data_IF_592997607056
#
_entry.id   IF_592997607056
#
_cell.length_a   1.000
_cell.length_b   1.000
_cell.length_c   1.000
_cell.angle_alpha   90.00
_cell.angle_beta   90.00
_cell.angle_gamma   90.00
#
_symmetry.space_group_name_H-M   'P 1'
#
loop_
_entity.id
_entity.type
_entity.pdbx_description
1 polymer ?
#
# COMPACT_ATOMS: atom_id res chain seq x y z
N UNK A 1 52.95 15.38 -38.85
CA UNK A 1 53.71 15.03 -37.97
C UNK A 1 53.02 15.90 -36.41
N UNK A 2 52.33 16.98 -36.81
CA UNK A 2 51.97 17.71 -35.29
C UNK A 2 50.21 16.76 -34.66
N UNK A 3 49.91 16.34 -36.06
CA UNK A 3 48.06 15.28 -35.46
C UNK A 3 48.35 14.80 -34.46
N UNK A 4 49.76 13.67 -34.49
CA UNK A 4 49.50 12.32 -33.98
C UNK A 4 49.91 12.57 -32.43
N UNK A 5 50.01 13.69 -32.24
CA UNK A 5 50.47 14.24 -30.92
C UNK A 5 49.24 14.10 -29.89
N UNK A 6 48.32 14.99 -30.75
CA UNK A 6 47.07 15.45 -29.93
C UNK A 6 46.58 14.03 -29.80
N UNK A 7 46.36 12.83 -31.01
CA UNK A 7 45.55 11.44 -30.71
C UNK A 7 46.17 11.02 -28.98
N UNK A 8 47.42 11.09 -29.01
CA UNK A 8 48.04 10.45 -28.06
C UNK A 8 47.71 10.56 -26.73
N UNK A 9 47.60 12.29 -26.31
CA UNK A 9 47.30 12.86 -25.29
C UNK A 9 45.84 12.96 -24.68
N UNK A 10 44.57 12.40 -26.29
CA UNK A 10 43.01 12.41 -25.50
C UNK A 10 43.00 11.06 -25.13
N UNK A 11 43.81 9.66 -25.53
CA UNK A 11 43.74 8.69 -24.61
C UNK A 11 43.72 8.04 -23.17
N UNK A 12 45.19 8.89 -23.25
CA UNK A 12 45.22 9.22 -21.28
C UNK A 12 44.41 9.60 -20.88
N UNK A 13 43.71 10.61 -21.08
CA UNK A 13 43.04 10.79 -20.16
C UNK A 13 41.37 10.95 -20.01
N UNK A 14 41.34 9.17 -20.53
CA UNK A 14 39.66 8.51 -20.38
C UNK A 14 39.67 7.70 -18.95
N UNK A 15 40.82 7.16 -18.25
CA UNK A 15 41.32 6.60 -17.18
C UNK A 15 41.37 6.96 -16.29
N UNK A 16 40.24 7.64 -15.86
CA UNK A 16 40.11 7.84 -14.27
C UNK A 16 38.58 6.54 -14.13
N UNK A 17 39.93 5.70 -12.98
CA UNK A 17 39.43 4.52 -12.65
C UNK A 17 37.95 5.10 -11.46
N UNK A 18 36.75 5.06 -11.99
CA UNK A 18 35.91 4.84 -10.59
C UNK A 18 35.90 3.70 -9.92
N UNK A 19 37.05 3.55 -9.53
CA UNK A 19 36.39 2.64 -7.98
C UNK A 19 34.93 3.19 -7.54
N UNK A 20 34.33 1.75 -6.85
CA UNK A 20 32.94 1.79 -6.35
C UNK A 20 33.18 2.19 -5.11
N UNK A 21 32.10 3.61 -4.53
CA UNK A 21 32.48 3.37 -3.36
C UNK A 21 32.30 2.58 -2.33
N UNK A 22 33.18 3.04 -1.37
CA UNK A 22 33.15 1.67 -0.30
C UNK A 22 31.60 1.42 -0.27
N UNK A 23 31.32 -0.03 -0.16
CA UNK A 23 29.91 -0.17 0.44
C UNK A 23 29.93 0.21 2.10
N UNK A 24 28.99 1.04 2.60
CA UNK A 24 28.90 1.42 3.48
C UNK A 24 28.55 -0.05 4.54
N UNK A 25 29.32 0.19 6.06
CA UNK A 25 29.29 -1.42 7.04
C UNK A 25 28.04 -1.07 7.60
N UNK A 26 27.16 -1.46 7.28
CA UNK A 26 26.08 -1.25 8.15
C UNK A 26 25.82 -2.17 9.39
N UNK A 27 25.56 -1.09 10.47
CA UNK A 27 25.90 -2.39 11.80
C UNK A 27 25.29 -3.21 11.68
N UNK A 28 25.65 -4.72 12.15
CA UNK A 28 25.18 -5.99 12.49
C UNK A 28 24.15 -5.81 13.07
N UNK A 29 22.80 -5.70 12.58
CA UNK A 29 21.87 -5.63 13.30
C UNK A 29 21.83 -6.59 14.65
N UNK A 30 22.22 -6.39 15.55
CA UNK A 30 22.21 -7.02 17.32
C UNK A 30 20.83 -8.60 16.69
N UNK A 31 20.88 -9.51 16.65
CA UNK A 31 20.19 -10.50 16.48
C UNK A 31 19.20 -10.86 17.98
N UNK A 32 17.78 -10.00 17.69
CA UNK A 32 17.17 -10.30 18.36
C UNK A 32 16.72 -11.61 19.15
N UNK A 33 16.76 -12.04 20.20
CA UNK A 33 16.31 -13.08 21.00
C UNK A 33 14.93 -13.69 20.76
N UNK A 34 14.58 -14.61 20.34
CA UNK A 34 13.16 -15.59 19.68
C UNK A 34 12.71 -15.91 21.00
N UNK A 35 11.31 -15.50 20.88
CA UNK A 35 10.45 -15.88 22.22
C UNK A 35 8.87 -16.70 22.02
N UNK A 36 8.87 -17.45 22.70
CA UNK A 36 7.40 -18.16 22.40
C UNK A 36 6.28 -17.55 23.57
N UNK A 37 6.85 -17.20 24.66
CA UNK A 37 6.17 -16.21 25.76
C UNK A 37 6.77 -15.20 26.19
N UNK A 38 6.37 -14.26 27.19
CA UNK A 38 7.09 -12.95 27.72
C UNK A 38 7.73 -13.40 28.64
N UNK A 39 7.85 -14.56 28.78
CA UNK A 39 8.96 -15.33 29.96
C UNK A 39 10.37 -15.49 29.97
N UNK A 40 10.34 -15.61 28.53
CA UNK A 40 11.73 -15.72 27.83
C UNK A 40 12.44 -14.71 27.37
N UNK A 41 12.00 -13.34 27.81
CA UNK A 41 12.32 -12.10 27.28
C UNK A 41 12.90 -11.74 29.13
N UNK A 42 13.76 -10.33 29.07
CA UNK A 42 13.91 -9.79 29.81
C UNK A 42 12.94 -9.06 30.63
N UNK A 43 12.89 -8.32 31.42
CA UNK A 43 12.04 -7.55 32.63
C UNK A 43 11.67 -6.45 31.51
N UNK A 44 12.58 -5.85 30.84
CA UNK A 44 12.30 -4.81 30.13
C UNK A 44 12.01 -4.90 28.69
N UNK A 45 11.67 -5.90 28.36
CA UNK A 45 11.22 -6.55 26.97
C UNK A 45 10.17 -7.42 27.20
N UNK A 46 9.35 -7.15 26.04
CA UNK A 46 8.17 -8.29 25.85
C UNK A 46 8.23 -9.32 24.39
N UNK A 47 7.59 -9.85 24.31
CA UNK A 47 7.45 -11.05 23.26
C UNK A 47 6.34 -10.50 22.29
N UNK A 48 6.72 -10.22 20.95
CA UNK A 48 6.57 -9.29 19.83
C UNK A 48 6.29 -10.03 18.40
N UNK A 49 5.30 -10.54 17.91
CA UNK A 49 4.87 -11.43 16.89
C UNK A 49 4.39 -10.37 15.44
N UNK A 50 5.41 -10.53 14.70
CA UNK A 50 4.89 -9.77 13.26
C UNK A 50 4.29 -10.41 12.61
N UNK A 51 3.00 -10.00 11.92
CA UNK A 51 2.20 -10.72 11.19
C UNK A 51 0.77 -11.59 11.88
N UNK A 52 0.45 -12.06 10.43
CA UNK A 52 -0.72 -13.31 10.91
C UNK A 52 -0.57 -14.42 11.00
N UNK A 53 0.94 -15.21 10.68
CA UNK A 53 1.20 -16.17 11.17
C UNK A 53 1.39 -16.45 12.36
N UNK A 54 0.15 -17.38 12.92
CA UNK A 54 0.78 -17.98 14.56
C UNK A 54 1.81 -18.82 15.01
N UNK A 55 2.13 -19.62 13.81
CA UNK A 55 3.29 -20.79 14.67
C UNK A 55 5.02 -19.82 14.08
N UNK A 56 4.89 -18.73 13.96
CA UNK A 56 6.16 -17.96 14.17
C UNK A 56 6.58 -17.78 15.25
N UNK A 57 7.61 -18.13 15.69
CA UNK A 57 8.21 -17.40 17.23
C UNK A 57 8.13 -15.85 17.24
N UNK A 58 8.24 -15.37 18.02
CA UNK A 58 8.06 -13.90 18.48
C UNK A 58 9.82 -13.25 18.67
N UNK A 59 9.79 -12.24 18.47
CA UNK A 59 11.03 -11.49 18.72
C UNK A 59 11.01 -10.79 20.46
N UNK A 60 11.78 -10.64 20.96
CA UNK A 60 11.62 -9.91 22.33
C UNK A 60 11.98 -8.52 22.14
N UNK A 61 11.26 -7.51 22.35
CA UNK A 61 11.82 -6.39 21.81
C UNK A 61 11.51 -5.89 23.63
N UNK A 62 12.52 -4.38 23.74
CA UNK A 62 11.95 -3.50 24.83
C UNK A 62 10.91 -2.60 24.62
N UNK A 63 10.63 -2.73 26.15
CA UNK A 63 9.33 -1.86 26.10
C UNK A 63 8.95 -0.46 25.72
N UNK A 64 7.97 -0.30 25.35
CA UNK A 64 7.77 1.30 24.78
C UNK A 64 8.14 2.22 25.76
N UNK A 65 9.28 3.24 25.24
CA UNK A 65 9.42 4.46 25.99
C UNK A 65 8.72 5.69 26.04
N UNK A 66 8.43 6.33 26.70
CA UNK A 66 7.68 7.73 26.68
C UNK A 66 7.97 8.03 25.33
N UNK A 67 6.38 8.30 24.76
CA UNK A 67 6.71 9.65 22.89
C UNK A 67 6.19 8.10 22.36
N UNK A 68 6.27 7.09 22.45
CA UNK A 68 6.30 5.66 21.86
C UNK A 68 5.15 5.75 21.79
N UNK A 69 4.69 4.62 20.28
CA UNK A 69 3.20 3.94 20.47
C UNK A 69 3.02 2.65 21.06
N UNK A 70 2.65 2.35 22.01
CA UNK A 70 2.51 1.31 22.87
C UNK A 70 1.27 0.56 22.36
N UNK A 71 0.74 -0.88 22.95
CA UNK A 71 -0.26 -1.46 22.71
C UNK A 71 -0.71 -2.00 24.59
N UNK A 72 -2.37 -1.46 24.38
CA UNK A 72 -2.46 -2.04 25.92
C UNK A 72 -2.34 -3.42 26.17
N UNK A 73 -2.03 -3.49 27.62
CA UNK A 73 -1.56 -4.68 28.14
C UNK A 73 -2.43 -6.05 28.26
N UNK A 74 -4.14 -5.64 27.95
CA UNK A 74 -4.77 -6.96 28.24
C UNK A 74 -5.34 -7.27 26.59
N UNK A 75 -3.85 -6.52 25.59
CA UNK A 75 -4.34 -7.67 23.94
C UNK A 75 -3.09 -8.72 23.62
N UNK A 76 -2.24 -9.24 24.87
CA UNK A 76 -1.50 -10.23 24.95
C UNK A 76 -2.11 -11.76 24.68
N UNK A 77 -2.79 -11.75 23.46
CA UNK A 77 -3.06 -12.98 22.91
C UNK A 77 -2.07 -14.49 23.30
N UNK A 78 -2.04 -15.21 24.57
CA UNK A 78 -0.67 -16.52 24.81
C UNK A 78 0.22 -15.76 25.27
N UNK A 79 0.36 -14.73 25.94
CA UNK A 79 1.76 -13.67 26.32
C UNK A 79 2.33 -13.44 25.35
N UNK A 80 2.03 -13.28 23.85
CA UNK A 80 2.87 -12.70 22.44
C UNK A 80 1.85 -11.16 22.80
N UNK A 81 2.49 -9.88 22.40
CA UNK A 81 2.11 -9.03 21.52
C UNK A 81 2.36 -8.85 20.37
N UNK A 82 1.29 -8.19 19.74
CA UNK A 82 1.26 -7.96 18.22
C UNK A 82 1.58 -6.67 18.01
N UNK A 83 3.03 -6.87 17.21
CA UNK A 83 3.15 -5.59 16.21
C UNK A 83 3.86 -4.40 17.64
N UNK A 84 3.77 -4.50 18.77
CA UNK A 84 4.32 -3.42 19.81
C UNK A 84 4.71 -4.16 21.51
N UNK A 85 4.80 -3.69 22.27
CA UNK A 85 5.49 -3.90 23.34
C UNK A 85 4.57 -3.06 24.22
N UNK A 86 4.03 -2.89 25.64
CA UNK A 86 2.91 -1.96 26.39
C UNK A 86 4.36 -0.91 26.81
N UNK A 87 3.39 -0.20 27.39
CA UNK A 87 5.23 0.96 28.31
C UNK A 87 5.93 0.14 28.95
N UNK A 88 6.85 0.66 29.56
CA UNK A 88 7.76 0.35 30.50
C UNK A 88 7.16 1.09 31.95
N UNK A 89 7.24 -0.05 33.03
CA UNK A 89 6.87 0.59 34.29
C UNK A 89 6.74 2.08 34.51
N UNK A 90 5.40 2.40 34.97
CA UNK A 90 5.28 4.26 35.36
C UNK A 90 4.49 4.56 34.08
N UNK A 91 4.56 4.19 33.15
CA UNK A 91 4.37 5.00 32.11
C UNK A 91 2.61 4.34 31.80
N UNK A 92 1.57 4.81 31.22
CA UNK A 92 0.50 4.51 31.04
C UNK A 92 0.12 5.16 29.09
N UNK A 93 -0.28 4.01 28.17
CA UNK A 93 -0.63 4.07 27.23
C UNK A 93 -2.08 4.58 27.53
N UNK A 94 -2.34 5.74 26.66
CA UNK A 94 -3.31 6.56 26.12
C UNK A 94 -3.44 6.59 24.51
N UNK A 95 -4.93 6.26 24.59
CA UNK A 95 -5.31 6.31 23.22
C UNK A 95 -5.45 8.11 22.78
N UNK A 96 -4.59 8.88 21.40
CA UNK A 96 -4.78 10.17 21.29
C UNK A 96 -6.27 10.18 20.63
N UNK A 97 -6.26 9.13 19.41
CA UNK A 97 -7.23 9.45 18.76
C UNK A 97 -8.39 8.09 18.22
N UNK A 98 -9.23 8.08 19.14
CA UNK A 98 -10.55 6.89 19.16
C UNK A 98 -11.41 7.39 17.80
N UNK A 99 -10.63 7.01 16.47
CA UNK A 99 -11.26 6.91 15.13
C UNK A 99 -12.51 6.03 15.28
N UNK A 100 -13.48 6.19 15.44
CA UNK A 100 -14.64 5.63 15.86
C UNK A 100 -15.06 5.39 14.32
N UNK A 101 -14.42 4.19 13.85
CA UNK A 101 -14.47 3.18 12.01
C UNK A 101 -15.78 3.29 12.88
N UNK A 102 -17.04 3.43 12.20
CA UNK A 102 -18.30 2.99 12.39
C UNK A 102 -17.85 2.17 10.90
N UNK A 103 -17.83 0.63 11.03
CA UNK A 103 -17.48 -0.35 10.59
C UNK A 103 -19.22 -0.65 9.28
N UNK A 104 -19.20 0.14 8.78
CA UNK A 104 -20.29 0.06 7.63
C UNK A 104 -19.98 -0.79 7.18
N UNK A 105 -20.50 -1.86 7.40
CA UNK A 105 -20.62 -3.33 6.51
C UNK A 105 -21.17 -2.84 4.97
N UNK A 106 -20.14 -2.97 4.17
CA UNK A 106 -20.52 -2.75 2.84
C UNK A 106 -21.48 -3.58 2.47
N UNK A 107 -22.76 -3.88 2.14
CA UNK A 107 -23.65 -4.19 1.73
C UNK A 107 -23.23 -5.55 1.49
N UNK A 108 -23.38 -6.96 0.96
CA UNK A 108 -22.71 -8.00 0.38
C UNK A 108 -23.77 -8.43 -1.03
N UNK A 109 -23.57 -8.10 -2.41
CA UNK A 109 -23.95 -8.31 -3.51
C UNK A 109 -23.57 -9.51 -4.29
N UNK A 110 -24.67 -9.84 -5.14
CA UNK A 110 -24.30 -11.09 -6.08
C UNK A 110 -24.39 -9.97 -7.54
N UNK A 111 -25.40 -9.31 -7.91
CA UNK A 111 -25.70 -8.76 -8.82
C UNK A 111 -25.72 -7.16 -8.70
N UNK A 112 -25.69 -6.41 -9.71
CA UNK A 112 -25.96 -4.89 -9.44
C UNK A 112 -27.65 -4.12 -9.14
N UNK A 113 -28.27 -5.33 -9.12
CA UNK A 113 -29.97 -4.80 -9.01
C UNK A 113 -29.60 -5.09 -7.24
N UNK A 114 -29.29 -5.97 -6.66
CA UNK A 114 -28.55 -5.92 -4.79
C UNK A 114 -28.60 -4.64 -4.34
N UNK A 115 -28.18 -3.75 -4.85
CA UNK A 115 -27.62 -2.40 -4.51
C UNK A 115 -28.43 -1.24 -4.84
N UNK A 116 -28.23 0.03 -3.95
CA UNK A 116 -28.87 1.22 -4.64
C UNK A 116 -28.60 1.70 -5.97
N UNK A 117 -29.35 2.84 -6.57
CA UNK A 117 -29.06 3.31 -7.85
C UNK A 117 -27.87 4.01 -7.98
N UNK A 118 -27.21 4.56 -6.60
CA UNK A 118 -26.16 5.15 -6.76
C UNK A 118 -24.97 4.41 -6.66
N UNK A 119 -25.41 3.13 -6.28
CA UNK A 119 -23.70 2.11 -6.16
C UNK A 119 -23.36 0.88 -6.96
N UNK A 120 -22.75 0.27 -7.20
CA UNK A 120 -22.49 -0.76 -8.13
C UNK A 120 -21.80 -2.44 -7.01
N UNK A 121 -22.24 -3.00 -7.75
CA UNK A 121 -21.84 -4.65 -7.10
C UNK A 121 -20.13 -4.57 -7.72
N UNK A 122 -19.32 -4.74 -6.45
CA UNK A 122 -18.22 -4.77 -6.69
C UNK A 122 -17.71 -6.05 -5.86
N UNK A 123 -16.72 -6.82 -6.81
CA UNK A 123 -16.30 -8.21 -6.65
C UNK A 123 -14.41 -8.07 -6.21
N UNK A 124 -13.98 -7.89 -5.32
CA UNK A 124 -12.94 -9.03 -5.00
C UNK A 124 -12.62 -10.13 -5.08
N UNK A 125 -11.73 -10.68 -6.12
CA UNK A 125 -10.99 -12.13 -6.49
C UNK A 125 -11.65 -13.21 -5.32
N UNK A 126 -11.19 -12.89 -4.29
CA UNK A 126 -11.14 -13.29 -3.38
C UNK A 126 -12.41 -12.76 -1.67
N UNK A 127 -12.99 -12.22 -1.89
CA UNK A 127 -13.82 -11.77 -0.98
C UNK A 127 -15.66 -11.47 -1.02
N UNK A 128 -16.02 -11.89 -1.82
CA UNK A 128 -17.39 -11.54 -2.35
C UNK A 128 -17.98 -10.37 -2.64
N UNK A 129 -18.79 -10.10 -3.42
CA UNK A 129 -19.27 -8.80 -3.77
C UNK A 129 -20.19 -8.47 -2.69
N UNK A 130 -19.58 -6.82 -2.89
CA UNK A 130 -19.93 -5.84 -1.97
C UNK A 130 -20.57 -4.64 -2.37
N UNK A 131 -21.52 -3.66 -1.74
CA UNK A 131 -22.16 -2.68 -2.95
C UNK A 131 -20.91 -1.27 -2.54
N UNK A 132 -21.18 -0.78 -3.60
CA UNK A 132 -20.18 0.30 -3.16
C UNK A 132 -20.22 1.85 -3.83
N UNK A 133 -20.35 2.94 -3.73
CA UNK A 133 -20.88 3.99 -4.61
C UNK A 133 -20.32 4.25 -5.72
N UNK A 134 -21.05 4.97 -6.88
CA UNK A 134 -20.21 4.88 -7.83
C UNK A 134 -19.80 5.94 -8.43
N UNK A 135 -18.31 5.95 -8.90
CA UNK A 135 -17.52 7.09 -8.83
C UNK A 135 -17.64 8.56 -9.06
N UNK A 136 -17.91 9.28 -8.42
CA UNK A 136 -18.27 10.97 -8.36
C UNK A 136 -17.15 11.93 -9.95
N UNK A 137 -17.57 12.52 -10.06
CA UNK A 137 -16.42 13.62 -11.00
C UNK A 137 -15.29 14.01 -10.16
N UNK A 138 -13.90 13.65 -10.74
CA UNK A 138 -12.93 14.17 -10.62
C UNK A 138 -11.98 12.97 -10.14
N UNK A 139 -12.64 11.62 -9.90
CA UNK A 139 -12.34 10.71 -9.11
C UNK A 139 -11.64 9.88 -10.35
N UNK A 140 -10.62 9.06 -9.74
CA UNK A 140 -9.83 8.32 -10.94
C UNK A 140 -10.94 6.52 -11.06
N UNK A 141 -10.67 6.47 -12.47
CA UNK A 141 -11.23 5.56 -13.06
C UNK A 141 -11.09 4.94 -13.42
N UNK A 142 -11.16 3.17 -14.06
CA UNK A 142 -10.71 2.14 -14.65
C UNK A 142 -11.43 2.40 -15.97
N UNK A 143 -10.70 2.38 -17.07
CA UNK A 143 -11.53 2.55 -18.65
C UNK A 143 -11.62 0.94 -18.42
N UNK A 144 -13.10 1.02 -18.56
CA UNK A 144 -13.69 -0.44 -19.32
C UNK A 144 -13.00 -0.68 -20.30
N UNK A 145 -12.04 -2.03 -20.22
CA UNK A 145 -11.67 -2.78 -20.71
C UNK A 145 -12.34 -4.00 -21.50
N UNK A 146 -13.10 -3.44 -22.47
CA UNK A 146 -14.19 -4.91 -23.25
C UNK A 146 -15.01 -5.52 -22.35
N UNK A 147 -14.60 -6.10 -21.20
CA UNK A 147 -15.06 -7.47 -20.55
C UNK A 147 -16.47 -6.88 -20.26
N UNK A 148 -17.07 -6.31 -20.04
CA UNK A 148 -18.38 -5.87 -19.69
C UNK A 148 -19.18 -6.82 -20.44
N UNK A 149 -19.16 -6.75 -21.44
CA UNK A 149 -19.89 -8.10 -22.34
C UNK A 149 -19.93 -9.39 -21.57
N UNK A 150 -18.45 -9.70 -21.01
CA UNK A 150 -19.17 -11.54 -20.14
C UNK A 150 -19.51 -11.47 -18.87
N UNK A 151 -19.81 -10.11 -18.50
CA UNK A 151 -21.02 -10.09 -16.82
C UNK A 151 -21.47 -8.49 -17.20
N UNK A 152 -22.41 -8.03 -17.46
CA UNK A 152 -23.05 -6.78 -17.27
C UNK A 152 -23.11 -6.73 -15.68
N UNK A 153 -23.24 -7.39 -14.91
CA UNK A 153 -24.11 -7.08 -13.30
C UNK A 153 -22.77 -7.19 -11.99
N UNK A 154 -21.74 -7.20 -12.74
CA UNK A 154 -20.50 -7.06 -11.64
C UNK A 154 -19.42 -6.43 -12.21
N UNK A 155 -18.53 -5.81 -11.13
CA UNK A 155 -17.35 -4.90 -11.84
C UNK A 155 -16.37 -5.44 -10.65
N UNK A 156 -15.19 -5.64 -11.20
CA UNK A 156 -13.98 -6.11 -10.88
C UNK A 156 -13.10 -4.69 -10.78
N UNK A 157 -12.67 -4.78 -9.50
CA UNK A 157 -11.67 -3.58 -8.65
C UNK A 157 -11.93 -2.24 -8.38
N UNK A 158 -13.12 -1.77 -9.28
CA UNK A 158 -13.40 -0.46 -9.29
C UNK A 158 -15.08 -0.16 -9.95
N UNK A 159 -16.08 0.32 -9.17
CA UNK A 159 -16.94 0.82 -9.65
C UNK A 159 -16.90 1.68 -10.95
N UNK A 160 -18.24 1.30 -11.85
CA UNK A 160 -18.30 3.02 -13.30
C UNK A 160 -18.10 4.34 -12.28
N UNK A 161 -17.77 5.20 -13.21
CA UNK A 161 -18.54 6.86 -13.46
C UNK A 161 -19.84 6.78 -13.25
N UNK A 162 -20.25 7.10 -12.09
CA UNK A 162 -21.87 8.75 -12.11
C UNK A 162 -22.33 8.51 -13.31
N UNK A 163 -24.00 7.99 -13.51
CA UNK A 163 -24.39 8.24 -14.24
C UNK A 163 -24.44 10.20 -15.26
N UNK A 164 -23.98 10.48 -16.39
CA UNK A 164 -23.83 11.30 -17.05
C UNK A 164 -22.08 11.77 -17.07
N UNK A 165 -21.26 11.03 -16.57
CA UNK A 165 -20.19 10.89 -16.34
C UNK A 165 -19.02 9.89 -17.18
N UNK A 166 -18.09 10.25 -17.96
CA UNK A 166 -17.48 9.49 -18.67
C UNK A 166 -15.74 9.46 -18.06
N UNK A 167 -15.55 7.86 -18.32
CA UNK A 167 -14.13 7.59 -17.24
C UNK A 167 -12.51 7.94 -18.70
N UNK A 168 -12.55 9.59 -18.55
CA UNK A 168 -11.23 9.99 -19.62
C UNK A 168 -10.07 9.71 -19.29
N UNK A 169 -9.20 8.94 -19.91
CA UNK A 169 -7.60 9.18 -19.76
C UNK A 169 -6.96 10.79 -19.69
N UNK A 170 -6.18 11.52 -18.71
CA UNK A 170 -5.56 11.97 -18.44
C UNK A 170 -4.32 12.24 -19.62
N UNK A 171 -3.36 11.03 -19.79
CA UNK A 171 -2.59 10.47 -20.76
C UNK A 171 -2.21 9.57 -21.01
N UNK A 172 -2.15 9.39 -22.21
CA UNK A 172 -2.04 8.23 -23.36
C UNK A 172 -1.06 8.03 -23.64
N UNK A 173 -0.24 6.96 -23.53
CA UNK A 173 1.32 6.65 -23.22
C UNK A 173 1.11 5.28 -24.58
N UNK A 174 1.70 5.45 -26.39
CA UNK A 174 2.24 4.75 -26.96
C UNK A 174 3.19 3.86 -26.47
N UNK A 175 3.79 2.85 -26.25
CA UNK A 175 4.75 2.00 -25.97
C UNK A 175 4.27 1.01 -27.26
N UNK A 176 4.84 1.06 -28.70
CA UNK A 176 5.09 0.25 -29.47
C UNK A 176 3.02 0.28 -30.24
N UNK A 177 2.70 -1.48 -30.03
CA UNK A 177 1.12 -1.38 -30.71
C UNK A 177 0.11 -1.25 -29.53
N UNK A 178 0.93 -1.33 -28.03
CA UNK A 178 -0.25 -1.11 -26.97
C UNK A 178 -0.13 0.69 -26.41
N UNK A 179 -1.49 1.09 -26.32
CA UNK A 179 -1.92 1.90 -25.54
C UNK A 179 -2.27 1.64 -24.19
N UNK A 180 -1.35 2.18 -23.51
CA UNK A 180 -1.61 2.18 -22.15
C UNK A 180 -2.05 3.79 -21.76
N UNK A 181 -3.59 3.72 -21.18
CA UNK A 181 -3.99 4.98 -20.63
C UNK A 181 -3.94 5.44 -19.02
N UNK A 182 -3.24 6.58 -18.89
CA UNK A 182 -2.96 6.79 -17.33
C UNK A 182 -3.57 7.61 -16.83
N UNK A 183 -3.83 7.54 -15.62
CA UNK A 183 -4.28 8.54 -14.75
C UNK A 183 -5.96 8.46 -15.09
N UNK A 184 -6.44 7.73 -15.71
CA UNK A 184 -8.18 7.94 -16.27
C UNK A 184 -8.83 8.66 -15.11
N UNK A 185 -9.89 9.59 -15.21
CA UNK A 185 -11.16 10.09 -14.06
C UNK A 185 -12.32 10.36 -14.44
N UNK A 186 -13.43 10.05 -14.11
CA UNK A 186 -14.30 10.79 -14.25
C UNK A 186 -14.79 12.06 -14.75
N UNK A 187 -14.98 12.58 -15.80
CA UNK A 187 -15.10 13.86 -16.36
C UNK A 187 -16.62 14.01 -17.02
N UNK A 188 -17.45 15.46 -16.74
CA UNK A 188 -18.27 15.26 -17.80
C UNK A 188 -18.63 15.91 -19.50
N UNK A 189 -18.84 14.88 -20.13
CA UNK A 189 -18.32 14.79 -21.69
C UNK A 189 -18.49 16.46 -22.39
N UNK A 190 -19.01 17.09 -21.68
CA UNK A 190 -18.93 18.63 -22.03
C UNK A 190 -17.33 19.46 -21.96
N UNK A 191 -16.93 18.86 -21.04
CA UNK A 191 -15.61 19.59 -20.52
C UNK A 191 -13.82 19.38 -21.21
N UNK A 192 -14.55 18.26 -22.40
CA UNK A 192 -13.35 17.87 -23.36
C UNK A 192 -12.58 18.61 -24.11
N UNK A 193 -13.37 19.66 -24.09
CA UNK A 193 -12.83 20.57 -25.69
C UNK A 193 -11.77 21.65 -25.28
N UNK A 194 -11.05 21.49 -24.12
CA UNK A 194 -9.76 22.51 -23.89
C UNK A 194 -8.60 21.71 -23.36
N UNK A 195 -8.11 20.74 -24.04
CA UNK A 195 -6.72 20.71 -23.77
C UNK A 195 -6.14 19.99 -25.07
N UNK A 196 -6.06 20.48 -26.58
CA UNK A 196 -5.30 19.89 -27.57
C UNK A 196 -3.82 20.68 -27.65
#
# INVERSE_FOLDING_TARGET
MKYLIIIALCFFLVVEVTAPPPIPHWPIRPKHKLCNTAQECEADQCCVKFGPSFFRKGRCVKLSSEGKRCSQEELAKNGKYFGRCPCAEGLHCEAKDVVETKTVFAKSCKKADDCEEDECCLNYVSFGGHCQKLTPEGQSCTPLVNDVEKKPDMYNFQCPCKDGLKCVPKHEIKIGEHITRHRAVCVVPGDVMETM
#
